data_IF_641021546761
#
_entry.id   IF_641021546761
#
_cell.length_a   1.000
_cell.length_b   1.000
_cell.length_c   1.000
_cell.angle_alpha   90.00
_cell.angle_beta   90.00
_cell.angle_gamma   90.00
#
_symmetry.space_group_name_H-M   'P 1'
#
loop_
_entity.id
_entity.type
_entity.pdbx_description
1 polymer ?
#
# COMPACT_ATOMS: atom_id res chain seq x y z
N UNK A 1 -4.13 -14.17 -11.88
CA UNK A 1 -3.07 -12.90 -11.73
C UNK A 1 -3.17 -12.09 -10.01
N UNK A 2 -2.60 -12.09 -9.94
CA UNK A 2 -2.53 -11.56 -8.18
C UNK A 2 -2.02 -9.31 -8.68
N UNK A 3 -3.68 -8.73 -8.23
CA UNK A 3 -3.64 -7.40 -8.04
C UNK A 3 -3.02 -6.46 -6.76
N UNK A 4 -2.03 -5.58 -7.21
CA UNK A 4 -1.98 -4.75 -6.28
C UNK A 4 -2.30 -3.13 -6.28
N UNK A 5 -3.14 -3.01 -5.41
CA UNK A 5 -3.52 -1.32 -6.15
C UNK A 5 -2.28 -0.36 -5.13
N UNK A 6 -2.01 0.36 -5.47
CA UNK A 6 -1.15 1.19 -4.87
C UNK A 6 -1.87 2.34 -4.85
N UNK A 7 -1.67 3.00 -3.81
CA UNK A 7 -1.95 4.50 -3.19
C UNK A 7 -0.93 5.41 -2.97
N UNK A 8 -0.67 6.38 -3.83
CA UNK A 8 0.15 7.17 -4.52
C UNK A 8 0.15 8.80 -4.63
N UNK A 9 0.03 9.52 -4.50
CA UNK A 9 0.13 10.76 -5.32
C UNK A 9 1.43 11.37 -5.89
N UNK A 10 2.44 11.14 -5.65
CA UNK A 10 3.66 11.04 -6.48
C UNK A 10 4.26 9.93 -7.30
N UNK A 11 3.83 10.64 -8.32
CA UNK A 11 4.11 10.27 -10.14
C UNK A 11 5.10 9.43 -10.19
N UNK A 12 5.95 10.10 -9.78
CA UNK A 12 7.78 9.34 -9.30
C UNK A 12 7.43 8.20 -8.58
N UNK A 13 7.07 8.46 -7.40
CA UNK A 13 7.01 7.33 -6.74
C UNK A 13 6.07 5.89 -7.09
N UNK A 14 4.32 6.39 -7.61
CA UNK A 14 3.55 4.98 -8.56
C UNK A 14 4.58 4.93 -10.00
N UNK A 15 5.24 5.29 -10.92
CA UNK A 15 6.09 4.57 -11.16
C UNK A 15 7.38 4.14 -10.94
N UNK A 16 7.81 3.97 -9.94
CA UNK A 16 8.82 3.03 -9.57
C UNK A 16 8.07 1.83 -8.82
N UNK A 17 7.19 1.70 -8.15
CA UNK A 17 6.21 0.79 -7.39
C UNK A 17 6.06 -0.25 -8.96
N UNK A 18 5.59 0.58 -9.88
CA UNK A 18 4.82 -0.09 -10.63
C UNK A 18 5.25 -0.84 -11.84
N UNK A 19 6.71 0.01 -12.12
CA UNK A 19 7.90 -0.93 -12.96
C UNK A 19 7.88 -2.26 -11.96
N UNK A 20 8.61 -1.95 -10.11
CA UNK A 20 9.30 -3.12 -9.83
C UNK A 20 8.09 -4.40 -9.70
N UNK A 21 6.70 -4.11 -9.55
CA UNK A 21 5.48 -5.15 -9.60
C UNK A 21 5.38 -5.30 -10.76
N UNK A 22 5.25 -5.06 -11.64
CA UNK A 22 5.30 -5.55 -12.98
C UNK A 22 5.87 -6.36 -13.28
N UNK A 23 7.35 -6.10 -12.86
CA UNK A 23 8.68 -6.90 -13.52
C UNK A 23 8.28 -8.49 -12.43
N UNK A 24 7.29 -8.54 -11.42
CA UNK A 24 7.03 -9.54 -10.51
C UNK A 24 5.77 -10.75 -11.01
N UNK A 25 5.22 -9.97 -12.30
CA UNK A 25 4.24 -10.20 -13.15
C UNK A 25 3.06 -9.83 -12.46
N UNK A 26 2.52 -8.97 -11.46
CA UNK A 26 1.36 -8.83 -11.02
C UNK A 26 1.11 -7.26 -11.86
N UNK A 27 -0.55 -7.49 -11.48
CA UNK A 27 -1.36 -6.49 -12.37
C UNK A 27 -1.13 -5.47 -11.09
N UNK A 28 -1.18 -3.70 -11.69
CA UNK A 28 -1.20 -2.66 -10.39
C UNK A 28 -2.15 -1.82 -11.08
N UNK A 29 -2.92 -1.35 -10.49
CA UNK A 29 -4.26 -0.59 -9.96
C UNK A 29 -3.48 0.49 -9.38
N UNK A 30 -3.37 1.71 -10.15
CA UNK A 30 -3.06 2.83 -8.87
C UNK A 30 -4.26 3.91 -8.92
N UNK A 31 -3.82 4.44 -7.51
CA UNK A 31 -4.98 6.02 -7.59
C UNK A 31 -4.29 6.60 -6.76
N UNK A 32 -4.61 7.80 -6.83
CA UNK A 32 -3.92 9.22 -5.88
C UNK A 32 -4.18 9.92 -4.74
N UNK A 33 -5.49 9.06 -4.03
CA UNK A 33 -6.00 9.68 -3.05
C UNK A 33 -6.51 8.20 -2.17
N UNK A 34 -7.43 8.75 -1.08
CA UNK A 34 -7.97 7.41 -0.43
C UNK A 34 -9.37 7.29 -0.79
N UNK A 35 -9.68 8.43 -1.17
CA UNK A 35 -11.35 8.30 -1.53
C UNK A 35 -11.14 7.89 -3.20
N UNK A 36 -10.23 8.19 -3.88
CA UNK A 36 -10.13 7.15 -5.18
C UNK A 36 -9.85 5.67 -4.78
N UNK A 37 -9.06 5.62 -3.77
CA UNK A 37 -8.94 3.82 -3.17
C UNK A 37 -10.22 3.18 -2.79
N UNK A 38 -10.69 4.24 -1.95
CA UNK A 38 -12.60 3.38 -1.29
C UNK A 38 -12.80 2.93 -2.65
N UNK A 39 -12.86 4.33 -3.77
CA UNK A 39 -14.44 3.48 -5.14
C UNK A 39 -13.21 2.31 -5.64
N UNK A 40 -12.27 2.28 -5.96
CA UNK A 40 -11.73 0.80 -6.31
C UNK A 40 -12.29 -0.41 -5.73
N UNK A 41 -12.02 -0.13 -4.58
CA UNK A 41 -12.41 -1.38 -3.34
C UNK A 41 -13.69 -1.69 -3.55
N UNK A 42 -14.71 -0.97 -3.45
CA UNK A 42 -15.84 -1.40 -3.66
C UNK A 42 -15.86 -2.44 -5.20
N UNK A 43 -15.58 -1.67 -6.39
CA UNK A 43 -15.59 -2.59 -7.61
C UNK A 43 -14.80 -4.07 -7.63
N UNK A 44 -13.60 -4.27 -6.91
CA UNK A 44 -12.37 -4.60 -6.76
C UNK A 44 -11.60 -4.94 -5.95
N UNK A 45 -11.86 -6.32 -5.03
CA UNK A 45 -10.84 -6.28 -4.18
C UNK A 45 -9.28 -6.55 -4.39
N UNK A 46 -8.59 -6.14 -4.48
CA UNK A 46 -6.69 -6.23 -4.56
C UNK A 46 -6.14 -7.57 -3.52
N UNK A 47 -4.91 -8.40 -3.96
CA UNK A 47 -4.44 -9.26 -3.16
C UNK A 47 -3.91 -8.35 -2.11
N UNK A 48 -2.91 -7.50 -2.12
CA UNK A 48 -2.44 -6.18 -1.68
C UNK A 48 -2.31 -5.29 -1.84
N UNK A 49 -2.37 -4.09 -0.78
CA UNK A 49 -2.60 -2.51 -0.78
C UNK A 49 -1.25 -2.22 -0.57
N UNK A 50 -0.58 -0.67 -1.39
CA UNK A 50 0.32 -0.48 -0.59
C UNK A 50 0.05 0.85 -0.83
N UNK A 51 0.38 1.67 0.38
CA UNK A 51 0.36 3.08 0.59
C UNK A 51 0.61 4.23 1.13
N UNK A 52 1.13 5.08 0.62
CA UNK A 52 1.83 6.07 1.50
C UNK A 52 1.33 6.99 2.58
N UNK A 53 1.62 7.35 3.71
CA UNK A 53 1.34 8.10 4.96
C UNK A 53 0.57 9.72 4.32
N UNK A 54 1.19 10.17 3.44
CA UNK A 54 1.02 12.00 3.04
C UNK A 54 0.50 11.95 1.44
N UNK A 55 -0.83 11.86 1.82
CA UNK A 55 -2.16 11.75 0.78
C UNK A 55 -3.20 13.15 0.70
N UNK A 56 -3.27 13.10 -0.50
CA UNK A 56 -4.29 14.94 -0.29
C UNK A 56 -5.40 13.69 0.66
N UNK A 57 -6.14 14.81 1.60
CA UNK A 57 -6.74 15.08 2.14
C UNK A 57 -7.22 14.01 3.38
N UNK A 58 -7.22 12.46 3.19
CA UNK A 58 -7.09 11.39 4.08
C UNK A 58 -5.60 10.83 4.18
N UNK A 59 -4.97 10.67 5.93
CA UNK A 59 -3.80 10.15 5.51
C UNK A 59 -3.56 8.73 5.47
N UNK A 60 -2.68 8.42 4.87
CA UNK A 60 -2.59 6.28 4.83
C UNK A 60 -2.79 6.10 6.22
N UNK A 61 -2.25 6.47 6.98
CA UNK A 61 -2.75 6.00 8.44
C UNK A 61 -3.95 5.68 8.67
N UNK A 62 -4.88 6.57 8.26
CA UNK A 62 -6.40 6.70 8.76
C UNK A 62 -6.83 5.79 7.42
N UNK A 63 -6.38 5.98 6.17
CA UNK A 63 -6.60 4.82 5.66
C UNK A 63 -6.61 3.24 5.49
N UNK A 64 -5.49 3.66 5.95
CA UNK A 64 -4.87 1.81 6.81
C UNK A 64 -5.88 1.23 7.81
N UNK A 65 -6.14 1.97 8.90
CA UNK A 65 -6.79 1.91 9.99
C UNK A 65 -8.21 1.75 9.30
N UNK A 66 -9.09 2.25 8.36
CA UNK A 66 -10.25 2.03 8.00
C UNK A 66 -9.98 0.64 7.43
N UNK A 67 -9.30 0.21 6.41
CA UNK A 67 -9.21 -1.21 5.70
C UNK A 67 -9.39 -2.26 6.98
N UNK A 68 -8.51 -2.34 8.07
CA UNK A 68 -8.18 -3.04 8.44
C UNK A 68 -9.25 -3.38 9.96
N UNK A 69 -10.30 -2.19 9.46
CA UNK A 69 -11.56 -2.41 10.75
C UNK A 69 -12.32 -2.45 10.25
N UNK A 70 -12.73 -2.51 8.69
CA UNK A 70 -13.67 -2.94 7.56
C UNK A 70 -13.62 -4.26 7.27
N UNK A 71 -15.07 -4.84 7.94
CA UNK A 71 -15.61 -6.12 7.50
C UNK A 71 -14.91 -6.68 5.78
N UNK A 72 -15.30 -6.31 5.20
CA UNK A 72 -14.72 -6.36 3.63
C UNK A 72 -13.52 -6.54 3.26
N UNK A 73 -12.72 -5.75 3.75
CA UNK A 73 -11.53 -4.88 3.65
C UNK A 73 -10.30 -5.59 4.47
N UNK A 74 -10.49 -6.38 5.85
CA UNK A 74 -9.46 -6.29 6.86
C UNK A 74 -8.60 -7.24 6.40
N UNK A 75 -9.07 -8.29 5.49
CA UNK A 75 -7.96 -9.10 5.66
C UNK A 75 -7.30 -9.51 4.54
N UNK A 76 -7.17 -8.18 3.47
CA UNK A 76 -6.46 -7.75 2.58
C UNK A 76 -4.99 -7.27 3.21
N UNK A 77 -4.22 -7.53 3.07
CA UNK A 77 -2.66 -6.80 3.32
C UNK A 77 -2.57 -5.85 2.91
N UNK A 78 -1.95 -4.96 3.74
CA UNK A 78 -1.69 -3.27 3.73
C UNK A 78 0.13 -3.48 4.13
N UNK A 79 0.24 -2.51 3.19
CA UNK A 79 1.74 -2.03 3.05
C UNK A 79 2.17 -0.78 3.03
N UNK A 80 2.29 -0.45 3.76
CA UNK A 80 2.71 1.40 4.26
C UNK A 80 3.91 1.23 3.54
N UNK A 81 3.94 2.73 2.18
CA UNK A 81 5.67 2.77 1.99
C UNK A 81 5.96 4.03 1.81
N UNK A 82 6.63 4.76 2.46
CA UNK A 82 6.54 6.31 2.59
C UNK A 82 7.94 6.49 3.52
N UNK A 83 8.33 8.36 3.21
CA UNK A 83 9.66 8.43 3.35
C UNK A 83 9.98 9.03 5.27
N UNK A 84 8.42 8.66 5.76
CA UNK A 84 7.92 8.86 7.10
C UNK A 84 8.87 7.68 7.74
N UNK A 85 9.94 7.87 8.23
CA UNK A 85 10.65 6.05 8.64
C UNK A 85 10.90 6.32 10.16
N UNK A 86 10.66 7.30 10.65
CA UNK A 86 10.91 7.19 12.51
C UNK A 86 10.68 6.08 12.91
N UNK A 87 10.88 5.58 14.26
CA UNK A 87 10.35 4.70 15.17
C UNK A 87 9.13 5.04 15.47
N UNK A 88 8.73 5.98 15.79
CA UNK A 88 7.23 6.35 15.93
C UNK A 88 6.24 6.20 14.72
N UNK A 89 6.73 6.42 14.02
CA UNK A 89 5.80 6.37 12.39
C UNK A 89 5.84 4.66 12.29
N UNK A 90 6.63 4.00 12.40
CA UNK A 90 6.61 1.95 12.25
C UNK A 90 5.77 2.15 13.10
N UNK A 91 6.20 2.38 14.58
CA UNK A 91 4.89 2.02 15.56
C UNK A 91 4.03 1.87 15.42
N UNK A 92 3.15 3.63 14.70
CA UNK A 92 2.25 3.99 14.85
C UNK A 92 1.17 3.25 13.80
N UNK A 93 2.10 2.92 12.09
CA UNK A 93 1.41 2.09 11.70
C UNK A 93 1.11 0.95 11.67
N UNK A 94 1.97 -0.05 12.48
CA UNK A 94 1.61 -1.25 13.61
C UNK A 94 0.06 -1.09 13.98
N UNK A 95 0.35 -0.61 14.63
CA UNK A 95 -0.73 -0.06 15.83
C UNK A 95 -2.37 -0.06 14.88
N UNK A 96 -2.30 0.24 13.79
CA UNK A 96 -3.28 0.98 12.67
C UNK A 96 -3.50 -0.35 12.55
N UNK A 97 -2.63 -1.74 11.89
CA UNK A 97 -2.53 -2.59 11.42
C UNK A 97 -2.25 -2.97 10.04
N UNK A 98 -1.15 -1.76 9.77
CA UNK A 98 -0.23 -2.29 8.83
C UNK A 98 0.59 -3.72 9.27
N UNK A 99 0.62 -4.32 7.82
CA UNK A 99 0.83 -5.83 8.16
C UNK A 99 2.72 -5.74 7.61
N UNK A 100 3.28 -4.18 6.87
CA UNK A 100 4.31 -4.12 6.49
C UNK A 100 4.91 -2.86 6.77
N UNK A 101 6.03 -2.20 6.66
CA UNK A 101 6.25 -0.87 6.38
C UNK A 101 7.49 -0.66 5.67
N UNK A 102 7.88 -0.02 4.67
CA UNK A 102 8.62 -0.20 3.38
C UNK A 102 9.42 1.78 3.40
N UNK A 103 10.18 1.55 3.08
CA UNK A 103 10.82 2.79 3.33
C UNK A 103 11.34 3.53 2.05
N UNK A 104 11.25 4.97 1.52
CA UNK A 104 11.35 4.60 0.55
C UNK A 104 12.40 6.16 0.67
N UNK A 105 13.67 5.61 -0.76
CA UNK A 105 13.66 5.38 -1.57
C UNK A 105 13.26 3.97 -1.71
N UNK A 106 12.79 2.96 -2.72
CA UNK A 106 11.67 1.99 -2.40
C UNK A 106 13.41 0.56 -3.16
N UNK A 107 13.46 0.11 -2.38
CA UNK A 107 14.31 -0.95 -3.00
C UNK A 107 13.40 -1.98 -3.16
N UNK A 108 13.75 -2.96 -4.26
CA UNK A 108 13.56 -3.94 -5.09
C UNK A 108 13.55 -5.04 -4.45
N UNK A 109 14.28 -5.30 -3.28
CA UNK A 109 14.62 -6.67 -3.09
C UNK A 109 13.52 -6.25 -1.60
N UNK A 110 13.91 -5.69 -1.25
CA UNK A 110 12.54 -5.74 -0.13
C UNK A 110 11.09 -5.97 -0.15
N UNK A 111 10.90 -4.39 -1.49
CA UNK A 111 9.67 -4.98 -1.66
C UNK A 111 9.49 -6.66 -2.51
N UNK A 112 10.04 -7.09 -3.08
CA UNK A 112 9.90 -8.17 -3.26
C UNK A 112 9.92 -9.65 -2.25
N UNK A 113 10.63 -8.96 -1.21
CA UNK A 113 10.56 -10.47 -0.21
C UNK A 113 8.77 -9.86 0.85
N UNK A 114 8.08 -8.62 0.83
CA UNK A 114 7.40 -8.12 1.17
C UNK A 114 5.99 -9.04 0.15
N UNK A 115 5.89 -8.75 -1.22
CA UNK A 115 5.64 -9.06 -2.06
C UNK A 115 5.11 -10.90 -2.12
N UNK A 116 6.56 -11.77 -1.95
CA UNK A 116 6.69 -12.93 -1.37
C UNK A 116 5.91 -13.46 -0.36
N UNK A 117 5.53 -12.48 1.02
CA UNK A 117 5.17 -12.94 2.10
C UNK A 117 3.81 -12.76 2.04
N UNK A 118 2.91 -11.59 1.06
CA UNK A 118 1.57 -11.66 1.18
C UNK A 118 1.21 -11.99 0.08
N UNK A 119 2.18 -11.92 -1.04
CA UNK A 119 1.10 -12.98 -2.52
C UNK A 119 1.46 -14.20 -2.71
N UNK A 120 1.36 -15.26 -2.97
CA UNK A 120 1.66 -16.61 -2.76
C UNK A 120 1.97 -16.91 -4.19
#
# INVERSE_FOLDING_TARGET
MSTVLVVEDSLTDTEVLTRYLKQAGLVVVSVQSGEEAHMRLQSQKPDLVILDVILPGQSGFEICHGLKTNEDTKRIPVVICSSKVSEVDKLWGSMLGADAYLAKPVDMQKLMQIVHQFIS
#
